data_IF_821890012191
#
_entry.id   IF_821890012191
#
_cell.length_a   1.000
_cell.length_b   1.000
_cell.length_c   1.000
_cell.angle_alpha   90.00
_cell.angle_beta   90.00
_cell.angle_gamma   90.00
#
_symmetry.space_group_name_H-M   'P 1'
#
loop_
_entity.id
_entity.type
_entity.pdbx_description
1 polymer ?
#
# COMPACT_ATOMS: atom_id res chain seq x y z
N UNK A 1 -24.37 3.59 16.66
CA UNK A 1 -22.96 3.02 16.53
C UNK A 1 -22.19 3.72 15.56
N UNK A 2 -21.57 4.82 16.23
CA UNK A 2 -20.79 5.79 14.95
C UNK A 2 -20.13 6.60 15.65
N UNK A 3 -18.90 5.99 17.10
CA UNK A 3 -18.03 6.54 17.42
C UNK A 3 -16.70 6.04 17.62
N UNK A 4 -16.64 5.14 16.80
CA UNK A 4 -15.32 3.88 17.05
C UNK A 4 -13.83 4.15 16.41
N UNK A 5 -14.60 5.37 15.30
CA UNK A 5 -13.03 5.92 14.74
C UNK A 5 -12.79 7.61 14.68
N UNK A 6 -13.71 8.39 15.26
CA UNK A 6 -13.47 9.86 15.38
C UNK A 6 -11.87 10.25 15.94
N UNK A 7 -11.41 9.31 16.69
CA UNK A 7 -9.92 9.37 17.04
C UNK A 7 -9.09 9.45 15.69
N UNK A 8 -9.57 9.04 14.69
CA UNK A 8 -8.71 9.36 13.64
C UNK A 8 -8.57 9.94 12.34
N UNK A 9 -9.89 10.65 12.63
CA UNK A 9 -10.02 11.68 12.04
C UNK A 9 -9.33 13.30 12.56
N UNK A 10 -8.25 12.51 13.32
CA UNK A 10 -7.59 13.79 14.32
C UNK A 10 -6.05 13.22 13.20
N UNK A 11 -5.79 11.73 12.95
CA UNK A 11 -4.54 11.71 12.84
C UNK A 11 -4.01 12.33 11.08
N UNK A 12 -2.81 12.67 11.68
CA UNK A 12 -2.38 13.87 11.31
C UNK A 12 -1.15 13.19 10.01
N UNK A 13 -0.62 12.32 10.01
CA UNK A 13 0.23 11.89 8.78
C UNK A 13 -0.40 10.09 8.38
N UNK A 14 -1.05 9.58 9.23
CA UNK A 14 -1.57 8.55 9.25
C UNK A 14 -0.92 7.28 10.04
N UNK A 15 -0.50 7.54 11.12
CA UNK A 15 0.77 6.69 11.75
C UNK A 15 -0.97 5.81 12.44
N UNK A 16 -0.99 6.47 13.10
CA UNK A 16 -1.98 6.64 14.37
C UNK A 16 -3.53 5.00 13.37
N UNK A 17 -3.57 5.58 12.16
CA UNK A 17 -4.39 4.67 11.25
C UNK A 17 -3.84 3.50 11.29
N UNK A 18 -3.03 3.44 10.58
CA UNK A 18 -1.52 2.18 10.66
C UNK A 18 -1.49 1.15 11.36
N UNK A 19 -1.26 1.76 12.81
CA UNK A 19 -0.87 0.94 13.92
C UNK A 19 -2.48 1.06 14.37
N UNK A 20 -3.61 1.26 14.37
CA UNK A 20 -5.08 0.20 14.13
C UNK A 20 -5.09 -0.61 13.86
N UNK A 21 -4.71 -0.48 12.04
CA UNK A 21 -4.76 -1.89 11.02
C UNK A 21 -3.85 -3.04 11.67
N UNK A 22 -2.84 -2.52 11.95
CA UNK A 22 -1.80 -3.46 12.44
C UNK A 22 -2.22 -4.30 13.65
N UNK A 23 -2.78 -3.86 14.19
CA UNK A 23 -2.66 -3.94 15.82
C UNK A 23 -4.43 -5.12 16.27
N UNK A 24 -5.21 -5.05 14.82
CA UNK A 24 -6.81 -5.23 14.98
C UNK A 24 -7.17 -5.83 13.53
N UNK A 25 -5.88 -6.51 12.70
CA UNK A 25 -6.64 -6.48 11.04
C UNK A 25 -7.36 -7.68 11.59
N UNK A 26 -7.51 -8.94 12.46
CA UNK A 26 -8.37 -9.81 12.24
C UNK A 26 -9.89 -9.38 12.75
N UNK A 27 -9.87 -8.38 13.58
CA UNK A 27 -11.68 -7.72 14.13
C UNK A 27 -11.52 -6.22 13.25
N UNK A 28 -11.48 -5.81 12.09
CA UNK A 28 -11.66 -5.08 11.49
C UNK A 28 -11.37 -4.95 10.14
N UNK A 29 -11.84 -5.65 9.83
CA UNK A 29 -11.55 -6.60 8.10
C UNK A 29 -13.30 -5.67 7.49
N UNK A 30 -14.16 -5.58 8.27
CA UNK A 30 -15.18 -4.95 7.94
C UNK A 30 -15.15 -3.67 7.61
N UNK A 31 -14.14 -2.91 8.16
CA UNK A 31 -14.31 -1.39 8.38
C UNK A 31 -12.92 -0.89 7.62
N UNK A 32 -12.18 -1.89 6.60
CA UNK A 32 -10.68 -2.12 6.41
C UNK A 32 -10.84 -0.70 5.15
N UNK A 33 -12.45 -1.02 4.75
CA UNK A 33 -12.29 0.30 3.61
C UNK A 33 -12.38 1.68 3.75
N UNK A 34 -12.85 2.24 5.41
CA UNK A 34 -12.76 3.29 6.15
C UNK A 34 -11.75 3.44 6.70
N UNK A 35 -10.59 2.24 6.93
CA UNK A 35 -9.55 2.53 6.92
C UNK A 35 -8.77 2.98 6.72
N UNK A 36 -8.64 2.45 5.31
CA UNK A 36 -7.89 2.51 4.15
C UNK A 36 -7.78 4.24 3.56
N UNK A 37 -9.11 4.17 3.63
CA UNK A 37 -9.64 6.03 3.27
C UNK A 37 -9.38 7.12 4.12
N UNK A 38 -9.05 6.48 5.51
CA UNK A 38 -8.37 7.69 6.46
C UNK A 38 -7.39 7.74 6.34
N UNK A 39 -5.94 6.81 5.64
CA UNK A 39 -4.88 6.55 5.70
C UNK A 39 -4.33 7.61 4.22
N UNK A 40 -5.30 6.94 2.84
CA UNK A 40 -4.95 7.91 1.90
C UNK A 40 -5.39 9.21 2.44
N UNK A 41 -6.21 9.38 3.24
CA UNK A 41 -6.51 11.32 3.20
C UNK A 41 -5.04 11.45 4.28
N UNK A 42 -4.54 10.63 5.55
CA UNK A 42 -3.53 11.49 6.10
C UNK A 42 -2.31 11.41 5.55
N UNK A 43 -2.04 10.26 5.32
CA UNK A 43 -0.48 10.17 4.77
C UNK A 43 -0.42 10.87 3.61
N UNK A 44 0.59 11.77 3.65
CA UNK A 44 1.06 12.68 2.74
C UNK A 44 1.82 12.41 1.73
N UNK A 45 3.17 11.46 2.73
CA UNK A 45 4.17 10.82 2.13
C UNK A 45 4.44 9.83 1.15
N UNK A 46 3.28 8.39 1.88
CA UNK A 46 3.18 7.80 1.12
C UNK A 46 3.36 6.58 2.10
N UNK A 47 4.27 6.80 2.96
CA UNK A 47 5.24 5.86 3.86
C UNK A 47 4.35 4.54 4.64
N UNK A 48 3.05 5.06 5.12
CA UNK A 48 2.16 3.94 5.71
C UNK A 48 1.23 3.78 5.12
N UNK A 49 0.94 4.36 3.87
CA UNK A 49 0.34 3.25 2.71
C UNK A 49 0.70 2.82 2.13
N UNK A 50 2.28 2.48 1.89
CA UNK A 50 3.30 1.64 1.51
C UNK A 50 3.84 0.60 2.47
N UNK A 51 3.52 1.25 3.80
CA UNK A 51 3.89 -0.32 5.03
C UNK A 51 2.40 -0.83 4.94
N UNK A 52 1.03 -0.13 4.92
CA UNK A 52 0.12 -0.87 5.40
C UNK A 52 -0.32 -2.13 3.74
N UNK A 53 0.22 -1.68 2.94
CA UNK A 53 0.16 -2.42 1.90
C UNK A 53 0.98 -3.42 1.84
N UNK A 54 2.11 -3.88 2.36
CA UNK A 54 3.17 -4.99 2.75
C UNK A 54 2.69 -6.17 3.72
N UNK A 55 2.30 -4.93 5.01
CA UNK A 55 1.59 -5.64 5.84
C UNK A 55 0.27 -6.31 5.62
N UNK A 56 -0.93 -6.01 4.71
CA UNK A 56 -2.11 -6.70 4.42
C UNK A 56 -2.09 -7.32 3.23
N UNK A 57 -0.53 -7.60 2.80
CA UNK A 57 -0.81 -8.86 1.89
C UNK A 57 0.18 -9.86 2.57
N UNK A 58 1.21 -9.59 3.57
CA UNK A 58 1.52 -10.73 4.47
C UNK A 58 0.37 -11.66 5.22
N UNK A 59 -0.67 -10.51 5.13
CA UNK A 59 -0.85 -10.86 6.10
C UNK A 59 -2.13 -11.76 4.81
N UNK A 60 -3.03 -11.88 4.55
CA UNK A 60 -4.32 -12.07 3.84
C UNK A 60 -3.61 -11.69 2.12
N UNK A 61 -3.47 -11.83 0.96
CA UNK A 61 -3.05 -10.99 -0.26
C UNK A 61 -4.56 -11.18 -1.04
N UNK A 62 -4.84 -12.07 -0.45
CA UNK A 62 -6.06 -12.68 -1.34
C UNK A 62 -7.43 -11.86 -1.01
N UNK A 63 -7.66 -12.00 0.00
CA UNK A 63 -8.93 -11.59 0.97
C UNK A 63 -8.50 -10.10 0.78
N UNK A 64 -6.89 -9.12 1.19
CA UNK A 64 -6.64 -7.97 0.88
C UNK A 64 -6.85 -7.68 -0.60
N UNK A 65 -6.61 -8.16 -1.63
CA UNK A 65 -6.73 -7.80 -2.90
C UNK A 65 -7.16 -5.71 -3.59
N UNK A 66 -8.38 -6.03 -3.10
CA UNK A 66 -8.45 -4.54 -3.54
C UNK A 66 -8.38 -3.66 -2.38
N UNK A 67 -8.07 -3.67 -0.99
CA UNK A 67 -7.41 -3.08 -0.39
C UNK A 67 -5.69 -2.40 -0.69
N UNK A 68 -4.88 -3.31 -0.76
CA UNK A 68 -3.88 -3.50 -1.29
C UNK A 68 -3.21 -2.69 -2.18
N UNK A 69 -4.48 -2.59 -3.79
CA UNK A 69 -4.51 -1.77 -4.51
C UNK A 69 -4.47 -0.82 -4.96
N UNK A 70 -5.77 -0.18 -3.73
CA UNK A 70 -5.38 1.37 -3.64
C UNK A 70 -4.69 1.78 -2.66
N UNK A 71 -3.66 0.97 -1.93
CA UNK A 71 -2.82 1.88 -0.85
C UNK A 71 -1.24 1.99 -1.70
N UNK A 72 -1.27 1.02 -2.39
CA UNK A 72 -0.43 1.17 -4.03
C UNK A 72 -0.53 2.15 -4.68
N UNK A 73 -1.52 2.38 -4.87
CA UNK A 73 -2.01 3.65 -6.24
C UNK A 73 -1.82 4.53 -5.28
N UNK A 74 -1.73 4.90 -3.94
CA UNK A 74 -2.04 6.19 -3.17
C UNK A 74 -0.16 6.16 -2.87
N UNK A 75 0.35 5.08 -2.36
CA UNK A 75 1.88 5.11 -2.38
C UNK A 75 2.83 5.72 -3.37
N UNK A 76 2.17 5.75 -4.51
CA UNK A 76 2.81 5.64 -5.84
C UNK A 76 2.66 7.34 -5.90
N UNK A 77 1.22 7.79 -5.80
CA UNK A 77 1.53 8.97 -6.22
C UNK A 77 2.33 10.07 -5.04
N UNK A 78 2.43 9.95 -4.16
CA UNK A 78 2.57 10.30 -2.96
C UNK A 78 4.35 10.40 -2.68
N UNK A 79 4.63 9.13 -2.89
CA UNK A 79 6.42 8.85 -2.60
C UNK A 79 6.95 9.25 -3.94
N UNK A 80 7.03 10.68 -4.20
CA UNK A 80 7.78 11.26 -5.32
C UNK A 80 9.28 11.06 -5.53
N UNK A 81 10.02 10.82 -3.83
CA UNK A 81 11.20 10.37 -3.99
C UNK A 81 11.32 9.43 -4.23
N UNK A 82 11.22 8.36 -4.06
CA UNK A 82 10.95 6.82 -4.34
C UNK A 82 11.44 6.20 -3.06
N UNK A 83 11.40 6.72 -1.73
CA UNK A 83 11.93 6.21 -0.29
C UNK A 83 11.31 4.63 0.07
N UNK A 84 9.85 4.84 -0.60
CA UNK A 84 8.92 3.39 0.28
C UNK A 84 8.55 2.42 -0.92
N UNK A 85 7.63 2.94 -2.23
CA UNK A 85 7.69 2.07 -3.01
C UNK A 85 8.43 1.20 -3.78
N UNK A 86 9.52 1.30 -3.91
CA UNK A 86 10.76 0.36 -4.63
C UNK A 86 10.52 -0.65 -3.52
N UNK A 87 10.11 -1.14 -2.54
CA UNK A 87 10.10 -1.83 -1.07
C UNK A 87 9.17 -3.28 -1.32
N UNK A 88 7.63 -2.48 -2.36
CA UNK A 88 6.69 -3.15 -2.51
C UNK A 88 6.94 -4.03 -3.61
N UNK A 89 8.29 -3.75 -4.19
CA UNK A 89 7.91 -4.39 -5.45
C UNK A 89 8.42 -6.20 -5.60
N UNK A 90 9.24 -6.10 -3.89
CA UNK A 90 9.90 -7.66 -3.73
C UNK A 90 8.81 -7.93 -2.67
N UNK A 91 8.02 -6.81 -1.88
CA UNK A 91 7.12 -7.45 -0.97
C UNK A 91 5.69 -8.10 -1.65
N UNK A 92 5.58 -7.68 -2.49
CA UNK A 92 4.58 -7.68 -3.71
C UNK A 92 3.97 -9.03 -4.42
N UNK A 93 5.53 -8.99 -5.39
CA UNK A 93 5.45 -10.16 -6.28
C UNK A 93 7.02 -10.60 -5.98
N UNK A 94 7.55 -10.75 -5.27
CA UNK A 94 8.44 -11.88 -4.26
C UNK A 94 10.17 -11.67 -4.88
N UNK A 95 10.99 -12.26 -4.28
CA UNK A 95 12.46 -11.56 -4.32
C UNK A 95 12.87 -11.63 -5.98
N UNK A 96 12.35 -12.84 -6.36
CA UNK A 96 12.54 -12.62 -7.59
C UNK A 96 11.98 -11.77 -8.85
N UNK A 97 11.39 -10.73 -8.73
CA UNK A 97 10.24 -9.61 -9.75
C UNK A 97 11.03 -9.37 -10.58
N UNK A 98 12.44 -8.99 -10.57
CA UNK A 98 13.31 -8.53 -11.21
C UNK A 98 13.63 -9.46 -12.88
N UNK A 99 13.52 -10.32 -12.23
CA UNK A 99 13.63 -11.78 -13.53
C UNK A 99 12.36 -12.04 -14.42
N UNK A 100 11.29 -11.21 -13.59
CA UNK A 100 9.80 -11.80 -14.28
C UNK A 100 9.71 -10.23 -14.95
N UNK A 101 10.36 -9.31 -14.52
CA UNK A 101 9.83 -8.05 -14.70
C UNK A 101 8.54 -7.69 -16.26
N UNK A 102 9.25 -8.34 -17.43
CA UNK A 102 8.54 -8.40 -18.28
C UNK A 102 7.01 -8.41 -18.14
N UNK A 103 7.11 -9.21 -17.57
CA UNK A 103 5.59 -10.52 -17.51
C UNK A 103 4.86 -10.17 -16.94
N UNK A 104 5.21 -9.85 -15.40
CA UNK A 104 5.02 -8.67 -14.35
C UNK A 104 4.33 -7.32 -15.04
N UNK A 105 4.92 -6.70 -15.94
CA UNK A 105 4.82 -5.21 -16.17
C UNK A 105 3.68 -5.41 -17.22
N UNK A 106 3.55 -6.56 -17.44
CA UNK A 106 2.58 -6.73 -18.48
C UNK A 106 0.73 -7.34 -17.89
N UNK A 107 1.22 -7.96 -16.48
CA UNK A 107 0.24 -8.75 -16.25
C UNK A 107 -0.40 -7.26 -15.08
N UNK A 108 0.67 -6.54 -14.67
CA UNK A 108 -0.07 -5.81 -13.47
C UNK A 108 0.37 -4.15 -14.19
N UNK A 109 -0.25 -2.68 -13.80
CA UNK A 109 -0.40 -1.69 -13.52
C UNK A 109 0.17 -1.30 -12.38
N UNK A 110 -0.08 -1.77 -11.62
CA UNK A 110 0.66 -1.24 -10.66
C UNK A 110 2.59 -1.69 -10.33
N UNK A 111 2.42 -3.33 -10.78
CA UNK A 111 3.93 -3.29 -10.93
C UNK A 111 4.79 -2.64 -11.74
N UNK A 112 4.23 -2.23 -13.00
CA UNK A 112 4.55 -1.76 -14.02
C UNK A 112 5.24 -0.27 -13.50
N UNK A 113 4.26 0.49 -13.11
CA UNK A 113 4.00 1.87 -12.87
C UNK A 113 5.19 2.20 -11.40
N UNK A 114 5.26 1.14 -10.96
CA UNK A 114 7.01 1.06 -9.76
C UNK A 114 7.73 0.82 -10.45
N UNK A 115 7.83 -0.25 -11.07
CA UNK A 115 9.40 -0.63 -12.05
C UNK A 115 9.48 0.39 -12.64
N UNK A 116 8.71 1.29 -13.47
CA UNK A 116 9.42 2.15 -14.51
C UNK A 116 9.85 3.41 -13.44
N UNK A 117 9.49 3.48 -12.31
CA UNK A 117 9.74 4.82 -11.49
C UNK A 117 10.87 4.34 -10.71
N UNK A 118 11.40 3.35 -10.40
CA UNK A 118 12.33 2.92 -9.89
C UNK A 118 13.62 2.75 -10.74
N UNK A 119 13.53 2.24 -12.08
CA UNK A 119 14.26 2.11 -12.79
C UNK A 119 13.95 2.50 -14.08
N UNK A 120 13.82 3.50 -14.59
CA UNK A 120 13.85 4.63 -15.68
C UNK A 120 14.53 4.38 -16.81
N UNK A 121 16.11 3.78 -16.94
CA UNK A 121 16.41 3.33 -17.86
C UNK A 121 16.42 1.74 -18.71
N UNK A 122 15.84 0.82 -17.84
CA UNK A 122 15.22 -0.01 -18.24
C UNK A 122 14.18 -0.02 -19.19
N UNK A 123 14.61 -0.85 -20.32
CA UNK A 123 13.75 -0.29 -21.54
C UNK A 123 12.74 -1.92 -21.73
N UNK A 124 11.35 -1.49 -21.03
CA UNK A 124 10.24 -2.52 -20.75
C UNK A 124 9.59 -2.16 -22.11
#
# INVERSE_FOLDING_TARGET
>A
MADTLKFLEADPDGMTTYDYIVNNVDTCIDRMDELVDSLLHADKSGQFLASSARFLNAVDSVSFHRHIGRLVMGAIDRDRERRYIGSLLEALWGEGYRDRAAELAAADDNFRRIYKRIYPDTAM
#
